data_IF_989870951165
#
_entry.id   IF_989870951165
#
_cell.length_a   1.000
_cell.length_b   1.000
_cell.length_c   1.000
_cell.angle_alpha   90.00
_cell.angle_beta   90.00
_cell.angle_gamma   90.00
#
_symmetry.space_group_name_H-M   'P 1'
#
loop_
_entity.id
_entity.type
_entity.pdbx_description
1 polymer ?
#
# COMPACT_ATOMS: atom_id res chain seq x y z
N UNK A 1 -15.78 -22.48 -42.13
CA UNK A 1 -15.53 -22.19 -40.60
C UNK A 1 -14.93 -21.61 -40.15
N UNK A 2 -15.27 -20.47 -39.67
CA UNK A 2 -14.06 -19.57 -38.77
C UNK A 2 -14.55 -19.84 -37.56
N UNK A 3 -12.93 -20.09 -36.49
CA UNK A 3 -12.29 -20.04 -35.54
C UNK A 3 -12.76 -18.87 -34.46
N UNK A 4 -13.44 -18.50 -33.45
CA UNK A 4 -13.73 -17.92 -32.95
C UNK A 4 -12.89 -17.51 -31.97
N UNK A 5 -12.17 -15.63 -32.15
CA UNK A 5 -10.95 -15.98 -31.15
C UNK A 5 -11.15 -15.96 -29.91
N UNK A 6 -10.54 -16.19 -29.20
CA UNK A 6 -10.46 -17.13 -27.77
C UNK A 6 -10.12 -16.03 -27.10
N UNK A 7 -11.54 -15.64 -26.08
CA UNK A 7 -11.12 -13.81 -25.16
C UNK A 7 -10.59 -14.42 -23.96
N UNK A 8 -9.13 -14.35 -24.10
CA UNK A 8 -8.14 -14.37 -22.79
C UNK A 8 -8.75 -13.07 -22.13
N UNK A 9 -9.42 -13.34 -20.89
CA UNK A 9 -9.70 -12.74 -19.57
C UNK A 9 -8.14 -12.04 -19.72
N UNK A 10 -8.84 -10.50 -19.76
CA UNK A 10 -7.69 -9.95 -19.96
C UNK A 10 -7.64 -9.54 -18.00
N UNK A 11 -6.27 -10.30 -16.99
CA UNK A 11 -6.19 -9.84 -15.72
C UNK A 11 -5.19 -8.36 -15.86
N UNK A 12 -5.59 -7.46 -15.52
CA UNK A 12 -4.76 -6.00 -14.96
C UNK A 12 -3.85 -6.66 -14.34
N UNK A 13 -2.23 -5.63 -14.36
CA UNK A 13 -1.31 -5.93 -13.65
C UNK A 13 -2.05 -4.87 -12.49
N UNK A 14 -2.11 -5.51 -11.28
CA UNK A 14 -2.25 -5.38 -10.01
C UNK A 14 -1.13 -4.33 -9.42
N UNK A 15 -1.08 -3.24 -8.98
CA UNK A 15 0.49 -2.14 -8.54
C UNK A 15 0.17 -1.91 -6.63
N UNK A 16 0.78 -2.22 -6.18
CA UNK A 16 0.90 -2.16 -4.94
C UNK A 16 2.46 -1.17 -4.61
N UNK A 17 2.12 0.08 -5.34
CA UNK A 17 3.13 0.78 -5.08
C UNK A 17 2.56 1.95 -4.21
N UNK A 18 3.78 2.33 -3.18
CA UNK A 18 4.02 3.72 -2.47
C UNK A 18 4.06 4.65 -3.66
N UNK A 19 4.73 4.17 -4.64
CA UNK A 19 4.49 5.40 -5.35
C UNK A 19 3.12 5.71 -6.30
N UNK A 20 3.10 7.16 -6.44
CA UNK A 20 1.95 7.97 -6.92
C UNK A 20 1.62 7.18 -8.65
N UNK A 21 0.78 6.44 -8.84
CA UNK A 21 0.25 5.94 -10.10
C UNK A 21 -0.72 5.92 -10.38
N UNK A 22 -1.23 7.26 -10.55
CA UNK A 22 -2.67 7.34 -10.79
C UNK A 22 -3.27 8.38 -10.71
N UNK A 23 -3.79 9.56 -11.48
CA UNK A 23 -4.14 10.48 -11.59
C UNK A 23 -3.93 11.80 -10.55
N UNK A 24 -2.45 12.55 -10.14
CA UNK A 24 -2.32 13.70 -9.46
C UNK A 24 -3.80 14.24 -8.77
N UNK A 25 -3.91 13.98 -7.87
CA UNK A 25 -5.09 15.22 -7.43
C UNK A 25 -5.27 15.34 -6.10
N UNK A 26 -5.47 13.85 -5.46
CA UNK A 26 -5.81 13.61 -3.91
C UNK A 26 -5.04 13.44 -2.65
N UNK A 27 -4.00 13.34 -2.68
CA UNK A 27 -3.23 12.64 -1.84
C UNK A 27 -1.86 13.27 -1.19
N UNK A 28 -2.05 14.95 -1.53
CA UNK A 28 -0.94 15.89 -0.41
C UNK A 28 0.31 16.12 -0.81
N UNK A 29 0.14 16.16 -2.39
CA UNK A 29 2.04 16.73 -2.69
C UNK A 29 1.21 17.87 -3.47
N UNK A 30 2.11 19.19 -3.48
CA UNK A 30 1.88 19.87 -4.63
C UNK A 30 2.13 19.90 -6.15
N UNK A 31 1.89 20.19 -6.83
CA UNK A 31 1.66 20.20 -8.36
C UNK A 31 3.31 20.55 -8.49
N UNK A 32 4.39 19.67 -9.01
CA UNK A 32 5.57 19.97 -9.38
C UNK A 32 6.79 19.55 -8.13
N UNK A 33 6.18 18.66 -7.59
CA UNK A 33 7.39 18.03 -6.13
C UNK A 33 7.68 16.56 -6.78
N UNK A 34 9.12 16.27 -6.76
CA UNK A 34 9.33 15.07 -7.56
C UNK A 34 8.55 13.66 -6.71
N UNK A 35 8.48 12.73 -7.57
CA UNK A 35 7.47 11.28 -6.70
C UNK A 35 8.39 10.90 -5.97
N UNK A 36 7.96 10.44 -4.82
CA UNK A 36 8.59 10.00 -3.41
C UNK A 36 8.65 8.14 -3.89
N UNK A 37 9.96 7.60 -3.70
CA UNK A 37 9.93 6.28 -4.46
C UNK A 37 9.32 5.21 -3.02
N UNK A 38 9.34 5.92 -1.87
CA UNK A 38 8.64 4.53 -1.07
C UNK A 38 9.67 3.99 -0.73
N UNK A 39 10.94 4.55 -0.17
CA UNK A 39 12.27 3.86 0.36
C UNK A 39 12.61 4.21 1.22
N UNK A 40 12.24 3.26 2.22
CA UNK A 40 12.95 3.33 3.96
C UNK A 40 13.67 2.66 4.35
N UNK A 41 14.04 3.04 5.71
CA UNK A 41 15.56 2.04 6.21
C UNK A 41 15.59 0.99 6.59
N UNK A 42 13.84 0.18 6.56
CA UNK A 42 13.59 -1.13 6.40
C UNK A 42 13.30 -1.50 4.88
N UNK A 43 13.09 -0.67 4.07
CA UNK A 43 12.96 -1.26 2.33
C UNK A 43 13.58 -0.38 1.66
N UNK A 44 14.93 -0.28 1.62
CA UNK A 44 15.96 0.73 0.89
C UNK A 44 15.48 0.17 -0.86
N UNK A 45 15.11 -1.01 -1.24
CA UNK A 45 14.67 -1.49 -2.41
C UNK A 45 12.98 -0.83 -2.85
N UNK A 46 12.48 -0.02 -2.15
CA UNK A 46 10.89 1.01 -2.15
C UNK A 46 10.17 -0.28 -2.02
N UNK A 47 8.84 0.52 -1.45
CA UNK A 47 7.69 -0.26 -1.09
C UNK A 47 6.64 -0.28 -2.57
N UNK A 48 7.20 -0.23 -3.53
CA UNK A 48 6.12 -0.21 -5.20
C UNK A 48 6.72 -1.75 -5.71
N UNK A 49 5.42 -2.24 -5.64
CA UNK A 49 5.23 -3.20 -6.38
C UNK A 49 4.56 -3.64 -7.56
N UNK A 50 4.13 -4.62 -8.45
CA UNK A 50 3.41 -5.12 -9.64
C UNK A 50 3.58 -6.20 -9.97
N UNK A 51 2.05 -7.03 -9.67
CA UNK A 51 1.78 -8.63 -10.23
C UNK A 51 1.29 -8.83 -11.43
N UNK A 52 0.96 -9.67 -12.43
CA UNK A 52 0.83 -10.16 -13.39
C UNK A 52 1.49 -10.14 -14.71
N UNK A 53 0.90 -10.13 -15.95
CA UNK A 53 1.08 -10.23 -17.39
C UNK A 53 1.94 -8.98 -17.58
N UNK A 54 1.90 -7.67 -16.91
CA UNK A 54 2.17 -6.62 -17.23
C UNK A 54 2.53 -6.04 -16.68
N UNK A 55 3.20 -6.78 -15.24
CA UNK A 55 4.07 -6.13 -14.16
C UNK A 55 5.64 -5.69 -14.29
N UNK A 56 6.33 -6.90 -14.99
CA UNK A 56 7.58 -6.49 -16.23
C UNK A 56 7.60 -4.82 -16.76
N UNK A 57 6.32 -4.98 -17.80
CA UNK A 57 6.04 -3.54 -18.35
C UNK A 57 6.05 -2.20 -17.61
N UNK A 58 5.09 -2.28 -16.74
CA UNK A 58 5.05 -1.60 -15.81
C UNK A 58 6.09 -1.10 -14.68
N UNK A 59 6.78 -2.42 -13.97
CA UNK A 59 8.41 -1.86 -13.47
C UNK A 59 9.47 -1.33 -14.41
N UNK A 60 9.25 -1.51 -15.77
CA UNK A 60 10.09 -0.83 -16.24
C UNK A 60 10.02 0.79 -16.55
N UNK A 61 8.96 0.93 -16.64
CA UNK A 61 8.42 2.34 -17.20
C UNK A 61 8.77 3.26 -15.61
N UNK A 62 8.58 2.37 -14.62
CA UNK A 62 8.46 3.29 -13.23
C UNK A 62 9.91 3.60 -13.31
N UNK A 63 10.63 2.48 -13.59
CA UNK A 63 12.20 2.86 -13.72
C UNK A 63 12.72 3.98 -14.33
N UNK A 64 12.16 4.06 -15.92
CA UNK A 64 12.24 4.65 -16.65
C UNK A 64 12.60 6.03 -15.92
N UNK A 65 11.31 6.14 -15.58
CA UNK A 65 11.34 7.09 -14.19
C UNK A 65 11.82 7.89 -12.73
N UNK A 66 12.68 7.04 -12.66
CA UNK A 66 13.58 6.77 -11.53
C UNK A 66 12.80 6.31 -10.65
N UNK A 67 12.27 5.62 -10.43
CA UNK A 67 11.02 5.17 -9.70
C UNK A 67 11.08 3.08 -9.36
N UNK A 68 11.56 3.07 -8.13
CA UNK A 68 11.92 1.40 -8.10
C UNK A 68 10.52 0.65 -7.87
N UNK A 69 10.64 -0.34 -8.71
CA UNK A 69 9.49 -1.13 -8.87
C UNK A 69 9.68 -2.64 -8.56
N UNK A 70 9.21 -3.47 -7.85
CA UNK A 70 10.01 -4.59 -7.46
C UNK A 70 8.92 -5.81 -8.28
N UNK A 71 8.99 -6.47 -9.46
CA UNK A 71 7.79 -7.53 -9.97
C UNK A 71 8.18 -8.61 -8.98
N UNK A 72 6.82 -8.94 -8.42
CA UNK A 72 6.37 -10.31 -7.51
C UNK A 72 5.67 -11.22 -7.76
N UNK A 73 5.93 -12.49 -7.01
CA UNK A 73 5.02 -13.53 -7.74
C UNK A 73 3.66 -13.03 -7.02
N UNK A 74 2.42 -13.95 -6.77
CA UNK A 74 0.93 -13.75 -6.46
C UNK A 74 1.38 -13.64 -4.74
N UNK A 75 2.09 -14.66 -3.96
CA UNK A 75 1.79 -14.75 -2.80
C UNK A 75 3.10 -13.58 -1.77
N UNK A 76 3.99 -12.98 -2.59
CA UNK A 76 4.87 -12.08 -1.74
C UNK A 76 3.96 -10.35 -2.34
N UNK A 77 3.39 -10.45 -3.55
CA UNK A 77 2.46 -9.74 -4.13
C UNK A 77 1.53 -9.29 -2.82
N UNK A 78 0.86 -10.42 -2.44
CA UNK A 78 -0.23 -10.20 -1.82
C UNK A 78 -0.51 -9.65 -0.23
N UNK A 79 0.80 -10.27 -0.01
CA UNK A 79 1.58 -9.88 1.50
C UNK A 79 1.70 -8.72 1.15
N UNK A 80 1.96 -7.64 0.54
CA UNK A 80 2.34 -6.33 0.44
C UNK A 80 1.60 -5.20 0.32
N UNK A 81 0.27 -6.13 -0.50
CA UNK A 81 -0.89 -5.14 -0.85
C UNK A 81 -1.79 -5.47 0.43
N UNK A 82 -1.40 -6.68 1.48
CA UNK A 82 -2.23 -7.07 2.85
C UNK A 82 -1.57 -5.48 3.61
N UNK A 83 -0.38 -5.74 4.17
CA UNK A 83 0.46 -4.95 5.07
C UNK A 83 0.10 -3.52 4.35
N UNK A 84 0.16 -2.61 3.07
CA UNK A 84 -0.44 -1.40 2.98
C UNK A 84 -1.66 -1.61 3.30
N UNK A 85 -2.84 -2.41 3.18
CA UNK A 85 -3.94 -2.12 3.49
C UNK A 85 -4.38 -1.93 5.18
N UNK A 86 -3.31 -2.60 5.74
CA UNK A 86 -3.42 -2.76 7.45
C UNK A 86 -2.75 -1.67 7.71
N UNK A 87 -1.23 -0.80 7.36
CA UNK A 87 -1.14 0.58 7.61
C UNK A 87 -1.96 1.76 7.40
N UNK A 88 -2.84 1.59 6.04
CA UNK A 88 -4.15 2.69 5.92
C UNK A 88 -4.88 2.43 6.78
N UNK A 89 -5.47 1.01 6.97
CA UNK A 89 -6.58 1.43 7.96
C UNK A 89 -6.03 1.55 9.60
N UNK A 90 -5.28 1.03 10.33
CA UNK A 90 -4.86 1.17 11.72
C UNK A 90 -4.21 2.34 11.43
N UNK A 91 -3.51 3.14 10.91
CA UNK A 91 -2.88 4.66 10.83
C UNK A 91 -4.50 5.93 10.33
N UNK A 92 -5.08 5.59 9.59
CA UNK A 92 -6.06 6.40 9.54
C UNK A 92 -7.25 6.20 10.56
N UNK A 93 -7.81 5.50 10.88
CA UNK A 93 -8.41 5.11 11.88
C UNK A 93 -8.19 5.26 13.16
N UNK A 94 -6.55 5.80 13.64
CA UNK A 94 -6.32 5.89 15.07
C UNK A 94 -6.52 7.64 15.05
N UNK A 95 -5.67 7.83 13.79
CA UNK A 95 -6.11 9.48 13.34
C UNK A 95 -7.42 9.82 13.51
N UNK A 96 -8.43 9.07 12.83
CA UNK A 96 -9.80 9.38 12.93
C UNK A 96 -10.10 9.82 14.15
N UNK A 97 -9.78 9.09 15.50
CA UNK A 97 -9.92 9.20 17.15
C UNK A 97 -9.66 10.28 17.75
N UNK A 98 -8.23 10.81 16.36
CA UNK A 98 -7.73 12.18 17.02
C UNK A 98 -7.70 13.29 16.74
N UNK A 99 -8.28 14.02 16.24
CA UNK A 99 -8.56 14.97 15.47
C UNK A 99 -7.78 16.05 15.18
N UNK A 100 -7.04 16.20 13.52
CA UNK A 100 -5.69 17.10 13.84
C UNK A 100 -4.39 16.15 13.74
N UNK A 101 -4.31 15.15 14.09
CA UNK A 101 -3.37 14.36 14.60
C UNK A 101 -2.79 13.83 13.20
N UNK A 102 -1.16 13.86 12.94
CA UNK A 102 -0.78 13.45 11.84
C UNK A 102 0.12 12.13 12.11
N UNK A 103 0.32 11.60 10.30
CA UNK A 103 0.73 10.02 10.74
C UNK A 103 2.04 10.03 11.96
N UNK A 104 3.11 11.00 12.52
CA UNK A 104 4.10 11.18 12.59
C UNK A 104 3.07 11.14 14.40
N UNK A 105 2.30 12.04 14.77
CA UNK A 105 1.29 11.98 15.76
C UNK A 105 0.93 10.82 16.11
N UNK A 106 0.35 10.17 15.32
CA UNK A 106 -0.37 8.80 15.63
C UNK A 106 0.43 7.80 15.81
N UNK A 107 1.85 7.35 15.18
CA UNK A 107 2.63 6.80 15.40
C UNK A 107 3.76 6.89 16.92
N UNK A 108 3.90 8.20 17.25
CA UNK A 108 4.70 8.51 18.67
C UNK A 108 3.58 8.49 19.96
N UNK A 109 2.38 9.27 19.94
CA UNK A 109 1.65 9.91 20.84
C UNK A 109 0.68 7.91 21.10
N UNK A 110 0.11 7.74 20.00
CA UNK A 110 -0.85 6.63 19.90
C UNK A 110 -0.23 5.08 19.39
N UNK A 111 0.66 5.03 19.78
CA UNK A 111 1.92 3.58 18.96
C UNK A 111 0.82 2.36 19.49
N UNK A 112 0.35 2.46 20.80
CA UNK A 112 -0.44 1.10 21.55
C UNK A 112 -1.49 0.93 20.46
N UNK A 113 -2.43 2.10 20.37
CA UNK A 113 -3.75 1.52 19.51
C UNK A 113 -3.43 1.04 18.71
N UNK A 114 -2.26 1.82 17.98
CA UNK A 114 -2.02 1.57 16.27
C UNK A 114 -1.21 -0.04 16.59
N UNK A 115 -0.51 0.03 17.53
CA UNK A 115 -0.09 -1.63 17.57
C UNK A 115 -1.31 -2.78 17.59
N UNK A 116 -2.12 -2.80 18.50
CA UNK A 116 -3.09 -3.26 18.78
C UNK A 116 -3.93 -3.53 16.93
N UNK A 117 -4.58 -2.23 16.38
CA UNK A 117 -4.97 -2.50 15.24
C UNK A 117 -4.31 -3.30 14.19
N UNK A 118 -2.95 -3.16 14.07
CA UNK A 118 -1.94 -3.40 13.50
C UNK A 118 -2.14 -4.89 13.61
N UNK A 119 -1.46 -5.63 14.80
CA UNK A 119 -2.09 -6.98 15.41
C UNK A 119 -3.35 -8.00 14.82
N UNK A 120 -4.62 -7.15 15.30
CA UNK A 120 -5.67 -7.37 15.04
C UNK A 120 -6.23 -7.76 13.57
N UNK A 121 -5.75 -6.64 12.65
CA UNK A 121 -6.04 -6.85 11.32
C UNK A 121 -5.35 -7.91 10.40
N UNK A 122 -3.73 -7.89 11.09
CA UNK A 122 -2.48 -9.03 10.51
C UNK A 122 -3.20 -10.54 10.57
N UNK A 123 -4.01 -10.49 12.15
CA UNK A 123 -4.16 -11.96 11.99
C UNK A 123 -5.57 -12.26 11.87
N UNK A 124 -6.28 -11.22 11.48
CA UNK A 124 -7.92 -11.60 10.70
C UNK A 124 -7.56 -11.51 8.82
N UNK A 125 -6.15 -10.92 8.53
CA UNK A 125 -6.34 -10.95 7.03
C UNK A 125 -4.97 -12.42 6.77
N UNK A 126 -4.05 -12.49 7.98
CA UNK A 126 -3.75 -14.14 7.21
C UNK A 126 -4.92 -15.42 7.41
N UNK A 127 -5.22 -14.95 8.16
CA UNK A 127 -6.58 -16.45 8.64
C UNK A 127 -7.54 -16.32 7.30
N UNK A 128 -7.99 -15.24 6.93
CA UNK A 128 -8.99 -15.30 5.58
C UNK A 128 -8.02 -15.41 4.30
N UNK A 129 -6.52 -14.94 3.98
CA UNK A 129 -5.90 -15.51 2.84
C UNK A 129 -4.93 -16.74 3.22
N UNK A 130 -4.89 -17.02 4.27
CA UNK A 130 -4.09 -18.60 4.64
C UNK A 130 -2.38 -17.85 4.11
N UNK A 131 -2.12 -16.67 4.62
CA UNK A 131 -0.56 -15.87 4.53
C UNK A 131 -0.28 -16.15 5.68
N UNK A 132 0.84 -16.51 5.69
CA UNK A 132 1.70 -15.81 6.91
C UNK A 132 2.81 -14.82 6.64
N UNK A 133 2.30 -13.83 7.43
CA UNK A 133 3.36 -12.58 7.26
C UNK A 133 4.60 -12.73 7.99
N UNK A 134 5.56 -11.88 7.15
CA UNK A 134 7.10 -11.80 8.30
C UNK A 134 6.82 -11.46 9.27
N UNK A 135 7.89 -11.96 9.97
CA UNK A 135 8.17 -11.11 11.57
C UNK A 135 8.20 -9.82 11.21
N UNK A 136 7.83 -9.20 12.58
CA UNK A 136 7.90 -7.44 13.09
C UNK A 136 7.11 -6.69 11.76
N UNK A 137 6.32 -6.96 11.92
CA UNK A 137 5.23 -6.03 10.92
C UNK A 137 4.70 -5.08 11.41
N UNK A 138 5.10 -5.09 12.52
CA UNK A 138 4.55 -3.67 13.43
C UNK A 138 5.90 -2.86 13.63
N UNK A 139 6.90 -3.23 13.24
CA UNK A 139 7.95 -2.41 13.17
C UNK A 139 8.31 -1.74 11.66
N UNK A 140 7.89 -2.74 10.73
CA UNK A 140 8.12 -2.51 9.36
C UNK A 140 6.74 -1.07 9.03
N UNK A 141 5.88 -1.22 9.46
CA UNK A 141 4.57 -0.43 9.54
C UNK A 141 4.79 0.83 9.92
N UNK A 142 5.66 0.92 11.48
CA UNK A 142 5.45 1.82 11.90
C UNK A 142 6.91 2.87 11.34
N UNK A 143 7.97 1.58 11.02
CA UNK A 143 9.17 2.79 9.75
C UNK A 143 8.32 3.47 8.90
N UNK A 144 7.88 2.67 8.11
CA UNK A 144 7.11 3.60 7.37
C UNK A 144 6.38 4.47 7.83
N UNK A 145 5.37 4.70 8.72
CA UNK A 145 4.81 6.53 9.38
C UNK A 145 5.61 7.30 9.72
N UNK A 146 7.12 6.77 10.11
CA UNK A 146 8.43 7.38 10.43
C UNK A 146 8.29 8.82 8.89
N UNK A 147 8.32 7.77 7.75
CA UNK A 147 8.79 8.34 6.35
C UNK A 147 7.54 9.33 6.04
N UNK A 148 6.20 9.28 6.29
CA UNK A 148 5.17 10.22 5.65
C UNK A 148 4.66 10.52 7.29
N UNK A 149 5.40 11.00 8.04
CA UNK A 149 4.84 11.93 9.57
C UNK A 149 4.21 13.06 9.61
N UNK A 150 4.47 13.55 8.52
CA UNK A 150 4.09 15.13 8.11
C UNK A 150 2.75 15.03 7.74
N UNK A 151 2.45 14.27 7.05
CA UNK A 151 1.12 13.93 6.40
C UNK A 151 -0.17 13.67 7.52
N UNK A 152 -1.57 14.61 7.13
CA UNK A 152 -2.65 14.30 8.02
C UNK A 152 -3.03 12.99 8.18
N UNK A 153 -3.87 12.72 8.96
CA UNK A 153 -4.50 11.51 9.21
C UNK A 153 -6.17 11.85 8.98
N UNK A 154 -6.43 11.37 7.70
CA UNK A 154 -7.97 11.63 7.33
C UNK A 154 -8.44 10.38 6.86
N UNK A 155 -9.54 9.77 7.30
CA UNK A 155 -10.63 8.67 6.64
C UNK A 155 -11.45 9.56 5.54
N UNK A 156 -10.38 9.55 4.55
CA UNK A 156 -11.40 10.18 3.30
C UNK A 156 -11.39 8.56 2.32
N UNK A 157 -10.78 7.31 2.21
CA UNK A 157 -10.95 6.53 1.42
C UNK A 157 -11.96 5.88 1.83
N UNK A 158 -12.47 5.02 3.17
CA UNK A 158 -12.59 4.04 2.98
C UNK A 158 -14.45 4.36 1.92
N UNK A 159 -14.75 5.14 1.91
CA UNK A 159 -16.05 5.22 0.70
C UNK A 159 -15.61 4.23 -0.60
N UNK A 160 -14.18 4.37 -1.06
CA UNK A 160 -13.37 3.79 -2.20
C UNK A 160 -13.57 1.91 -1.99
N UNK A 161 -13.20 1.24 -1.15
CA UNK A 161 -13.28 0.00 -0.86
C UNK A 161 -14.53 -0.87 -1.04
N UNK A 162 -15.98 -0.34 -0.80
CA UNK A 162 -16.92 -0.91 -0.07
C UNK A 162 -17.76 -1.11 -1.90
N UNK A 163 -17.04 -0.69 -2.83
CA UNK A 163 -17.41 -0.44 -4.11
C UNK A 163 -16.50 -2.05 -5.27
N UNK A 164 -15.97 -2.76 -4.00
CA UNK A 164 -15.47 -4.10 -4.75
C UNK A 164 -16.08 -5.55 -4.28
N UNK A 165 -17.15 -5.14 -4.23
CA UNK A 165 -18.21 -6.70 -3.94
C UNK A 165 -19.44 -5.94 -3.60
N UNK A 166 -20.72 -5.74 -4.48
CA UNK A 166 -22.05 -6.30 -4.71
C UNK A 166 -22.21 -6.09 -5.94
#
# INVERSE_FOLDING_TARGET
>A
MATAPNTAKVTPAVIVGVGRVGRLQEMGSKLGEPPTDGKTDTNPEGLTAAYGKWASAVAARLHAGGLSCKVLDKEAFQKQMLEKLIWISAFMLVGARHPGATVGVVEKEFRNEVSSLITELASAAAAEKGIVFEEAIEERLCAYACAVAHFPTAVKEVQGFVNLSL
#
